data_IF_336358766299
#
_entry.id   IF_336358766299
#
_cell.length_a   1.000
_cell.length_b   1.000
_cell.length_c   1.000
_cell.angle_alpha   90.00
_cell.angle_beta   90.00
_cell.angle_gamma   90.00
#
_symmetry.space_group_name_H-M   'P 1'
#
loop_
_entity.id
_entity.type
_entity.pdbx_description
1 polymer ?
#
# COMPACT_ATOMS: atom_id res chain seq x y z
N UNK A 1 13.77 20.78 -10.38
CA UNK A 1 13.88 20.34 -8.54
C UNK A 1 15.05 19.79 -8.80
N UNK A 2 16.05 19.93 -7.80
CA UNK A 2 17.47 18.89 -7.41
C UNK A 2 16.84 17.62 -6.46
N UNK A 3 17.88 17.03 -6.45
CA UNK A 3 17.11 15.83 -5.33
C UNK A 3 17.14 16.19 -4.09
N UNK A 4 18.09 16.87 -3.38
CA UNK A 4 17.64 17.30 -1.72
C UNK A 4 16.38 18.09 -2.22
N UNK A 5 15.76 19.05 -2.83
CA UNK A 5 14.58 19.80 -2.93
C UNK A 5 13.61 18.64 -2.98
N UNK A 6 13.53 17.86 -4.17
CA UNK A 6 12.74 16.80 -3.97
C UNK A 6 12.35 15.94 -2.47
N UNK A 7 13.51 15.56 -1.45
CA UNK A 7 13.90 15.11 -0.39
C UNK A 7 13.07 16.15 0.50
N UNK A 8 13.10 17.53 0.42
CA UNK A 8 12.65 18.16 1.31
C UNK A 8 11.30 18.16 1.26
N UNK A 9 10.94 18.33 -0.23
CA UNK A 9 9.33 18.26 -0.68
C UNK A 9 7.97 16.97 -0.35
N UNK A 10 9.08 15.60 -0.33
CA UNK A 10 8.89 14.29 0.11
C UNK A 10 8.61 14.58 1.49
N UNK A 11 9.36 14.66 2.28
CA UNK A 11 9.32 14.70 4.50
C UNK A 11 8.51 15.69 4.32
N UNK A 12 8.13 16.66 3.73
CA UNK A 12 7.26 17.98 3.87
C UNK A 12 5.46 17.28 3.80
N UNK A 13 5.44 16.48 3.19
CA UNK A 13 4.06 16.17 2.22
C UNK A 13 3.24 15.56 3.29
N UNK A 14 1.67 16.00 3.13
CA UNK A 14 0.53 14.63 3.84
C UNK A 14 0.94 13.92 3.96
N UNK A 15 1.46 13.06 3.33
CA UNK A 15 1.55 11.13 3.22
C UNK A 15 2.63 11.13 4.45
N UNK A 16 3.87 11.65 4.39
CA UNK A 16 4.83 11.42 5.24
C UNK A 16 4.60 11.29 6.58
N UNK A 17 3.84 12.80 6.71
CA UNK A 17 3.30 12.99 8.19
C UNK A 17 2.59 12.18 9.03
N UNK A 18 2.21 11.42 8.29
CA UNK A 18 0.23 10.69 8.87
C UNK A 18 1.07 9.27 8.94
N UNK A 19 2.18 9.11 7.93
CA UNK A 19 2.83 7.73 8.03
C UNK A 19 3.88 7.50 9.65
N UNK A 20 4.04 8.85 9.85
CA UNK A 20 4.68 8.70 11.61
C UNK A 20 4.52 8.52 12.41
N UNK A 21 2.86 9.02 12.45
CA UNK A 21 2.13 8.82 13.72
C UNK A 21 1.81 7.47 13.50
N UNK A 22 1.81 6.22 12.92
CA UNK A 22 1.56 5.00 12.90
C UNK A 22 2.94 4.30 13.90
N UNK A 23 4.09 4.99 13.67
CA UNK A 23 5.32 4.14 14.66
C UNK A 23 4.51 4.78 16.22
N UNK A 24 4.13 5.98 16.57
CA UNK A 24 3.80 6.43 18.06
C UNK A 24 2.68 5.25 18.60
N UNK A 25 1.30 5.10 17.53
CA UNK A 25 0.11 4.01 17.85
C UNK A 25 0.90 2.54 17.92
N UNK A 26 1.65 2.30 17.11
CA UNK A 26 2.67 0.92 17.40
C UNK A 26 3.19 0.91 18.72
N UNK A 27 4.08 1.39 19.03
CA UNK A 27 4.91 1.82 19.99
C UNK A 27 3.77 1.96 21.30
N UNK A 28 2.62 2.98 21.50
CA UNK A 28 2.05 2.67 22.56
C UNK A 28 1.64 1.19 22.67
N UNK A 29 0.97 0.82 21.73
CA UNK A 29 0.12 -0.92 21.69
C UNK A 29 1.44 -2.01 22.10
N UNK A 30 2.57 -1.74 21.55
CA UNK A 30 3.66 -2.89 22.37
C UNK A 30 4.11 -2.52 23.86
N UNK A 31 3.93 -1.53 24.25
CA UNK A 31 3.87 -1.69 25.67
C UNK A 31 2.73 -1.67 26.75
N UNK A 32 1.99 -2.38 26.13
CA UNK A 32 0.34 -2.76 26.79
C UNK A 32 0.14 -3.99 26.59
N UNK A 33 0.57 -4.98 25.67
CA UNK A 33 0.90 -6.06 25.36
C UNK A 33 1.03 -7.08 26.81
N UNK A 34 0.25 -8.19 26.86
CA UNK A 34 0.91 -9.06 27.92
C UNK A 34 1.72 -10.21 26.93
N UNK A 35 2.94 -10.47 27.61
CA UNK A 35 3.55 -10.95 27.22
C UNK A 35 4.78 -10.45 26.15
N UNK A 36 4.78 -8.87 26.04
CA UNK A 36 5.43 -8.16 25.37
C UNK A 36 5.41 -8.34 23.52
N UNK A 37 6.20 -7.53 23.08
CA UNK A 37 6.33 -7.68 21.45
C UNK A 37 7.04 -9.01 21.34
N UNK A 38 7.64 -10.09 22.03
CA UNK A 38 8.26 -11.12 21.77
C UNK A 38 6.54 -12.38 21.75
N UNK A 39 6.20 -12.29 22.13
CA UNK A 39 4.95 -13.18 22.13
C UNK A 39 4.07 -12.87 21.01
N UNK A 40 3.90 -11.70 20.09
CA UNK A 40 3.19 -11.42 19.19
C UNK A 40 4.24 -11.33 18.01
N UNK A 41 5.36 -11.13 17.91
CA UNK A 41 6.55 -11.54 16.87
C UNK A 41 6.72 -12.89 16.51
N UNK A 42 6.14 -14.09 17.15
CA UNK A 42 6.00 -15.01 16.91
C UNK A 42 4.82 -15.56 15.93
N UNK A 43 3.80 -14.77 15.91
CA UNK A 43 2.28 -15.09 15.50
C UNK A 43 2.01 -14.24 14.60
N UNK A 44 2.63 -12.94 14.28
CA UNK A 44 2.36 -12.00 13.16
C UNK A 44 3.09 -10.40 13.79
N UNK A 45 4.15 -10.41 12.34
CA UNK A 45 4.52 -8.92 12.34
C UNK A 45 4.10 -7.87 12.32
N UNK A 46 4.14 -7.02 12.55
CA UNK A 46 3.14 -5.79 12.75
C UNK A 46 4.54 -4.82 11.61
N UNK A 47 3.50 -3.83 11.06
CA UNK A 47 4.20 -2.99 9.56
C UNK A 47 3.79 -3.09 8.46
N UNK A 48 3.18 -4.51 8.15
CA UNK A 48 2.86 -4.88 6.70
C UNK A 48 1.10 -4.48 6.54
N UNK A 49 0.44 -4.32 5.20
CA UNK A 49 -0.49 -4.18 4.68
C UNK A 49 -1.39 -5.38 5.30
N UNK A 50 -1.29 -6.30 5.83
CA UNK A 50 -2.90 -7.45 6.57
C UNK A 50 -1.80 -7.53 7.40
N UNK A 51 -2.46 -8.48 8.85
CA UNK A 51 -2.54 -9.07 9.78
C UNK A 51 -2.62 -10.51 9.31
N UNK A 52 -0.94 -11.46 8.88
CA UNK A 52 -0.81 -12.52 8.30
C UNK A 52 -0.90 -13.96 9.36
N UNK A 53 -2.64 -14.29 9.77
CA UNK A 53 -2.11 -15.16 10.76
C UNK A 53 -2.46 -16.53 9.79
N UNK A 54 -1.03 -17.72 10.31
CA UNK A 54 -0.89 -18.52 9.88
C UNK A 54 -2.36 -19.60 10.40
N UNK A 55 -2.67 -20.60 9.21
CA UNK A 55 -3.83 -20.99 9.33
C UNK A 55 -3.79 -22.32 8.31
N UNK A 56 -4.36 -23.75 8.66
CA UNK A 56 -4.29 -24.97 8.36
C UNK A 56 -5.89 -25.15 7.37
N UNK A 57 -5.98 -25.94 6.56
CA UNK A 57 -7.31 -26.26 6.10
C UNK A 57 -7.29 -27.25 5.33
N UNK A 58 -7.79 -28.06 5.03
CA UNK A 58 -7.74 -29.42 3.92
C UNK A 58 -7.21 -29.41 2.89
N UNK A 59 -6.81 -28.21 2.62
CA UNK A 59 -6.50 -28.11 1.33
C UNK A 59 -4.31 -27.35 1.62
N UNK A 60 -4.31 -27.35 2.64
CA UNK A 60 -2.83 -27.79 3.75
C UNK A 60 -2.67 -26.57 4.26
N UNK A 61 -1.21 -25.77 4.10
CA UNK A 61 -0.95 -24.75 4.64
C UNK A 61 -1.19 -23.56 4.08
N UNK A 62 -1.32 -22.14 5.10
CA UNK A 62 -1.89 -21.01 4.56
C UNK A 62 -1.93 -19.89 5.74
N UNK A 63 -2.30 -18.79 5.12
CA UNK A 63 -2.61 -18.22 5.92
C UNK A 63 -4.00 -17.07 5.99
N UNK A 64 -4.57 -16.54 6.91
CA UNK A 64 -5.52 -15.34 6.86
C UNK A 64 -5.16 -14.13 7.33
N UNK A 65 -5.62 -13.25 6.13
CA UNK A 65 -5.12 -12.33 5.52
C UNK A 65 -6.06 -10.99 6.52
N UNK A 66 -5.79 -10.51 7.21
CA UNK A 66 -6.88 -9.24 7.85
C UNK A 66 -6.54 -8.13 8.15
N UNK A 67 -7.07 -6.80 7.28
CA UNK A 67 -6.80 -5.26 7.37
C UNK A 67 -7.59 -4.82 7.80
N UNK A 68 -8.03 -3.24 7.67
CA UNK A 68 -8.93 -2.45 8.06
C UNK A 68 -8.48 -1.18 8.01
N UNK A 69 -8.91 -0.70 6.44
CA UNK A 69 -9.36 1.04 6.77
C UNK A 69 -10.39 2.17 6.77
N UNK A 70 -9.68 3.39 7.54
CA UNK A 70 -10.05 4.16 8.19
C UNK A 70 -10.45 5.35 6.54
N UNK A 71 -11.46 6.11 6.36
CA UNK A 71 -11.27 6.86 5.64
C UNK A 71 -11.16 8.24 5.91
N UNK A 72 -10.65 9.41 5.65
CA UNK A 72 -10.26 10.76 6.00
C UNK A 72 -11.98 11.33 5.75
N UNK A 73 -12.07 11.86 7.24
CA UNK A 73 -14.08 12.71 6.98
C UNK A 73 -14.10 13.36 5.82
N UNK A 74 -13.07 14.42 5.61
CA UNK A 74 -13.38 15.43 4.30
C UNK A 74 -13.16 15.00 2.90
N UNK A 75 -12.72 13.49 2.58
CA UNK A 75 -12.83 13.29 1.91
C UNK A 75 -13.90 12.15 1.50
N UNK A 76 -14.85 11.54 2.37
CA UNK A 76 -15.94 10.97 2.71
C UNK A 76 -17.23 12.29 2.55
N UNK A 77 -16.85 13.46 2.93
CA UNK A 77 -17.72 14.72 2.81
C UNK A 77 -17.98 15.06 1.29
N UNK A 78 -16.90 15.16 0.45
CA UNK A 78 -17.21 16.12 -0.69
C UNK A 78 -16.83 15.06 -1.56
N UNK A 79 -16.88 13.77 -1.80
CA UNK A 79 -16.51 12.53 -2.72
C UNK A 79 -17.58 11.38 -2.16
N UNK A 80 -18.75 11.31 -1.44
CA UNK A 80 -19.05 9.82 -0.85
C UNK A 80 -19.27 9.08 -1.36
N UNK A 81 -19.65 8.77 -2.97
CA UNK A 81 -19.42 7.36 -3.67
C UNK A 81 -17.85 7.11 -4.16
N UNK A 82 -17.48 7.96 -4.11
CA UNK A 82 -15.78 7.08 -4.23
C UNK A 82 -15.20 7.35 -3.66
N UNK A 83 -15.60 7.61 -2.14
CA UNK A 83 -14.84 7.12 -1.26
C UNK A 83 -15.66 5.78 -0.53
N UNK A 84 -16.88 5.53 -1.10
CA UNK A 84 -17.07 4.25 -0.89
C UNK A 84 -16.66 3.21 -1.98
N UNK A 85 -16.64 3.85 -2.71
CA UNK A 85 -15.49 2.89 -3.73
C UNK A 85 -14.13 2.72 -3.66
N UNK A 86 -13.60 3.48 -2.96
CA UNK A 86 -12.46 3.48 -2.60
C UNK A 86 -12.02 2.54 -1.03
N UNK A 87 -13.11 2.52 -0.54
CA UNK A 87 -12.74 2.16 0.69
C UNK A 87 -12.64 0.17 0.89
N UNK A 88 -13.43 -0.04 -0.32
CA UNK A 88 -13.33 -1.59 -0.49
C UNK A 88 -12.24 -1.84 -1.04
N UNK A 89 -11.86 -0.75 -2.13
CA UNK A 89 -11.08 -0.94 -2.96
C UNK A 89 -9.20 -1.20 -2.50
N UNK A 90 -9.11 -0.12 -1.94
CA UNK A 90 -7.99 -0.30 -0.89
C UNK A 90 -7.91 -1.45 -0.24
N UNK A 91 -8.80 -1.74 0.62
CA UNK A 91 -8.85 -2.98 1.22
C UNK A 91 -8.05 -4.04 0.61
N UNK A 92 -9.35 -4.19 -0.81
CA UNK A 92 -8.95 -5.26 -1.75
C UNK A 92 -7.45 -5.27 -2.05
N UNK A 93 -6.81 -4.15 -2.34
CA UNK A 93 -5.54 -3.51 -2.31
C UNK A 93 -4.37 -4.33 -1.58
N UNK A 94 -4.80 -4.49 -0.40
CA UNK A 94 -3.56 -4.83 0.91
C UNK A 94 -3.94 -6.38 1.22
N UNK A 95 -4.93 -7.25 0.59
CA UNK A 95 -5.17 -8.23 0.07
C UNK A 95 -3.98 -9.11 -0.86
N UNK A 96 -3.62 -8.23 -1.85
CA UNK A 96 -3.75 -8.89 -3.16
C UNK A 96 -2.14 -8.31 -3.14
N UNK A 97 -1.85 -6.94 -1.93
CA UNK A 97 0.08 -6.83 -1.66
C UNK A 97 0.32 -8.08 -1.00
N UNK A 98 0.03 -8.53 0.17
CA UNK A 98 0.03 -9.81 0.62
C UNK A 98 0.21 -11.00 0.20
N UNK A 99 -0.09 -11.19 -1.11
CA UNK A 99 0.12 -12.55 -2.31
C UNK A 99 -1.26 -13.27 -2.31
N UNK A 100 -2.43 -12.31 -1.25
CA UNK A 100 -3.89 -13.13 -1.21
C UNK A 100 -4.85 -13.03 -2.02
N UNK A 101 -6.02 -13.35 -2.00
CA UNK A 101 -7.02 -13.49 -2.22
C UNK A 101 -8.24 -13.04 -1.48
N UNK A 102 -9.04 -11.70 -1.77
CA UNK A 102 -10.13 -11.26 -0.78
C UNK A 102 -11.26 -12.45 -0.64
N UNK A 103 -11.52 -12.84 0.56
CA UNK A 103 -12.96 -13.59 1.04
C UNK A 103 -14.36 -12.33 1.01
N UNK A 104 -14.22 -11.15 2.12
CA UNK A 104 -15.34 -10.57 2.32
C UNK A 104 -14.67 -9.55 3.03
N UNK A 105 -15.87 -8.36 3.18
CA UNK A 105 -15.65 -7.30 3.67
C UNK A 105 -16.75 -7.30 4.49
N UNK A 106 -16.48 -6.90 5.83
CA UNK A 106 -17.52 -5.84 6.67
C UNK A 106 -16.88 -4.25 7.11
N UNK A 107 -17.85 -3.38 7.45
CA UNK A 107 -17.77 -2.12 7.65
C UNK A 107 -18.45 -1.35 8.39
N UNK A 108 -17.88 -0.22 9.35
CA UNK A 108 -18.63 0.87 10.25
C UNK A 108 -18.61 1.77 9.52
N UNK A 109 -20.07 2.13 9.63
CA UNK A 109 -20.37 3.73 8.49
C UNK A 109 -21.03 4.66 9.53
N UNK A 110 -20.63 5.77 9.96
CA UNK A 110 -21.62 6.16 10.57
C UNK A 110 -21.94 8.30 9.47
N UNK A 111 -23.00 8.55 9.59
CA UNK A 111 -23.57 9.10 8.27
C UNK A 111 -24.81 10.17 9.46
N UNK A 112 -25.13 11.51 9.11
CA UNK A 112 -26.08 12.27 9.33
C UNK A 112 -27.42 12.04 8.60
N UNK A 113 -28.04 11.19 8.67
CA UNK A 113 -28.94 10.62 7.75
C UNK A 113 -28.94 9.55 6.79
N UNK A 114 -29.64 8.83 6.00
CA UNK A 114 -29.47 8.05 5.16
C UNK A 114 -29.07 8.57 3.78
N UNK A 115 -29.32 9.72 3.26
CA UNK A 115 -29.34 10.63 2.09
C UNK A 115 -27.77 10.20 1.71
N UNK A 116 -26.86 10.65 2.47
CA UNK A 116 -25.17 10.97 2.29
C UNK A 116 -24.74 9.42 2.78
N UNK A 117 -25.09 8.66 3.74
CA UNK A 117 -24.94 7.11 3.50
C UNK A 117 -25.40 6.54 2.06
N UNK A 118 -26.53 6.88 1.60
CA UNK A 118 -27.05 6.38 0.33
C UNK A 118 -25.49 5.73 -0.79
N UNK A 119 -24.99 7.10 -1.20
CA UNK A 119 -24.03 7.50 -2.04
C UNK A 119 -22.68 6.92 -1.61
N UNK A 120 -22.54 6.85 -0.27
CA UNK A 120 -20.97 5.73 0.28
C UNK A 120 -21.59 4.51 -0.10
N UNK A 121 -22.47 3.38 0.19
CA UNK A 121 -23.46 2.21 0.35
C UNK A 121 -23.64 1.96 -1.34
N UNK A 122 -23.44 2.79 -2.45
CA UNK A 122 -23.12 2.51 -3.59
C UNK A 122 -22.20 2.13 -4.05
N UNK A 123 -21.12 3.06 -3.61
CA UNK A 123 -19.97 3.26 -4.12
C UNK A 123 -19.40 2.17 -4.00
N UNK A 124 -19.48 1.52 -2.28
CA UNK A 124 -19.26 0.21 -1.71
C UNK A 124 -19.57 -0.90 -2.67
N UNK A 125 -20.98 -0.88 -2.97
CA UNK A 125 -21.61 -1.67 -3.94
C UNK A 125 -20.97 -2.05 -5.23
N UNK A 126 -20.45 -1.17 -5.87
CA UNK A 126 -19.83 -0.96 -6.59
C UNK A 126 -18.88 -1.79 -6.87
N UNK A 127 -17.45 -1.02 -6.45
CA UNK A 127 -16.22 -1.75 -6.08
C UNK A 127 -16.76 -2.99 -5.73
N UNK A 128 -17.54 -3.72 -4.81
CA UNK A 128 -17.90 -5.35 -4.28
C UNK A 128 -18.04 -6.16 -5.57
N UNK A 129 -18.76 -5.24 -6.45
CA UNK A 129 -19.06 -5.80 -7.43
C UNK A 129 -18.10 -6.49 -8.58
N UNK A 130 -17.31 -5.28 -8.82
CA UNK A 130 -16.12 -4.85 -9.71
C UNK A 130 -15.23 -5.97 -9.18
N UNK A 131 -14.90 -6.01 -7.92
CA UNK A 131 -13.86 -6.64 -7.64
C UNK A 131 -14.37 -8.43 -7.09
N UNK A 132 -15.21 -8.61 -6.93
CA UNK A 132 -16.25 -9.98 -6.77
C UNK A 132 -15.88 -10.11 -5.52
N UNK A 133 -15.60 -9.49 -4.68
CA UNK A 133 -15.38 -9.27 -2.91
C UNK A 133 -16.89 -8.72 -2.33
N UNK A 134 -17.88 -10.18 -1.63
CA UNK A 134 -19.19 -9.45 -1.48
C UNK A 134 -19.07 -9.11 -0.01
N UNK A 135 -19.99 -7.73 0.56
CA UNK A 135 -20.13 -6.75 1.83
C UNK A 135 -21.15 -8.09 2.45
N UNK A 136 -20.27 -8.60 4.01
CA UNK A 136 -21.05 -10.06 4.29
C UNK A 136 -21.91 -9.30 5.80
N UNK A 137 -21.63 -7.63 6.24
CA UNK A 137 -22.10 -7.17 7.43
C UNK A 137 -21.31 -6.07 7.52
N UNK A 138 -21.90 -5.36 8.73
CA UNK A 138 -21.58 -3.93 9.10
C UNK A 138 -22.07 -3.53 10.18
N UNK A 139 -21.83 -2.10 10.76
CA UNK A 139 -21.97 -1.77 11.82
C UNK A 139 -22.98 0.05 11.09
N UNK A 140 -23.77 0.38 11.43
CA UNK A 140 -24.47 1.48 10.89
C UNK A 140 -25.21 2.39 11.89
N UNK A 141 -24.79 4.22 11.87
CA UNK A 141 -25.34 4.53 12.88
C UNK A 141 -25.37 6.36 11.75
N UNK A 142 -26.82 6.21 11.85
CA UNK A 142 -27.23 7.38 10.87
C UNK A 142 -27.82 8.46 11.46
N UNK A 143 -27.48 8.65 12.96
CA UNK A 143 -27.36 9.89 13.78
C UNK A 143 -26.85 9.96 14.29
N UNK A 144 -25.25 10.26 13.64
CA UNK A 144 -24.12 10.97 13.76
C UNK A 144 -23.95 12.26 13.12
N UNK A 145 -23.04 12.91 13.81
CA UNK A 145 -22.81 14.69 13.77
C UNK A 145 -21.94 14.53 12.04
N UNK A 146 -20.96 13.79 12.44
CA UNK A 146 -20.27 13.40 10.63
C UNK A 146 -20.44 12.36 10.04
N UNK A 147 -20.24 12.67 8.75
CA UNK A 147 -19.45 11.04 8.09
C UNK A 147 -18.54 10.06 8.46
N UNK A 148 -18.16 8.93 9.01
CA UNK A 148 -17.15 8.28 9.30
C UNK A 148 -17.44 6.93 8.32
N UNK A 149 -16.40 6.22 8.42
CA UNK A 149 -16.44 5.16 7.47
C UNK A 149 -14.95 3.97 7.35
N UNK A 150 -15.22 2.75 7.95
CA UNK A 150 -14.16 2.40 8.57
C UNK A 150 -14.76 0.94 7.37
N UNK A 151 -13.51 0.33 7.26
CA UNK A 151 -13.83 -1.32 5.93
C UNK A 151 -13.05 -2.16 6.12
N UNK A 152 -13.46 -3.09 6.73
CA UNK A 152 -12.18 -4.63 7.07
C UNK A 152 -12.34 -5.57 6.44
N UNK A 153 -11.39 -6.01 5.95
CA UNK A 153 -11.82 -7.01 5.05
C UNK A 153 -10.93 -8.59 5.50
N UNK A 154 -11.31 -9.49 4.80
CA UNK A 154 -10.58 -11.04 5.26
C UNK A 154 -10.08 -11.28 3.66
N UNK A 155 -9.10 -11.85 3.80
CA UNK A 155 -8.37 -12.66 2.67
C UNK A 155 -7.74 -13.92 3.00
N UNK A 156 -7.29 -14.57 1.87
CA UNK A 156 -6.53 -15.89 2.40
C UNK A 156 -5.10 -15.77 1.41
N UNK A 157 -4.20 -16.43 1.61
CA UNK A 157 -3.10 -16.44 1.10
C UNK A 157 -2.24 -18.06 1.00
N UNK A 158 -1.82 -18.45 0.14
CA UNK A 158 -1.04 -20.05 0.17
C UNK A 158 0.64 -19.52 0.25
N UNK A 159 1.41 -19.03 -0.11
CA UNK A 159 2.64 -17.94 0.09
C UNK A 159 2.02 -16.23 0.20
N UNK A 160 3.12 -16.06 0.98
CA UNK A 160 2.97 -14.86 1.06
C UNK A 160 3.83 -13.51 0.29
N UNK A 161 3.62 -12.31 0.07
CA UNK A 161 4.48 -11.52 -0.27
C UNK A 161 4.75 -10.51 0.85
N UNK A 162 5.33 -10.33 1.53
CA UNK A 162 6.03 -8.82 2.97
C UNK A 162 6.93 -8.53 2.70
N UNK A 163 6.34 -7.12 3.30
CA UNK A 163 7.81 -6.21 3.90
C UNK A 163 8.80 -6.19 4.28
N UNK A 164 8.75 -7.63 5.10
CA UNK A 164 9.72 -8.70 5.77
C UNK A 164 11.11 -8.96 4.90
N UNK A 165 11.26 -9.27 3.71
CA UNK A 165 12.12 -10.16 2.90
C UNK A 165 13.22 -9.29 1.88
N UNK A 166 13.14 -7.95 1.58
CA UNK A 166 13.92 -7.66 1.29
C UNK A 166 15.88 -7.66 1.75
N UNK A 167 15.91 -8.03 0.78
CA UNK A 167 17.62 -8.44 0.59
C UNK A 167 18.36 -7.28 0.01
N UNK A 168 19.82 -7.19 0.16
CA UNK A 168 20.68 -6.32 -0.02
C UNK A 168 21.22 -7.31 -1.47
N UNK A 169 21.10 -6.55 -2.68
CA UNK A 169 21.14 -6.55 -4.02
C UNK A 169 19.86 -7.01 -4.65
N UNK A 170 18.91 -7.13 -4.12
CA UNK A 170 17.34 -7.29 -4.74
C UNK A 170 17.19 -5.69 -5.50
N UNK A 171 16.57 -6.29 -6.72
CA UNK A 171 15.98 -4.57 -7.24
C UNK A 171 14.81 -4.35 -6.79
N UNK A 172 14.36 -3.07 -6.48
CA UNK A 172 13.18 -2.34 -6.29
C UNK A 172 12.20 -2.33 -7.48
N UNK A 173 11.21 -2.99 -7.45
CA UNK A 173 10.34 -2.92 -9.29
C UNK A 173 9.19 -2.29 -8.42
N UNK A 174 8.79 -1.38 -9.18
CA UNK A 174 7.06 -0.81 -9.47
C UNK A 174 6.51 -1.18 -10.53
N UNK A 175 5.43 -1.83 -10.19
CA UNK A 175 4.33 -1.87 -11.03
C UNK A 175 2.80 -1.11 -10.76
N UNK A 176 2.59 -0.37 -11.92
CA UNK A 176 1.25 0.01 -11.90
C UNK A 176 0.79 0.56 -12.88
N UNK A 177 -0.80 0.95 -13.03
CA UNK A 177 -1.63 1.01 -14.23
C UNK A 177 -1.31 2.14 -14.58
N UNK A 178 -1.09 2.86 -15.67
CA UNK A 178 -1.45 4.30 -16.27
C UNK A 178 -2.08 4.52 -17.26
N UNK A 179 -3.14 3.89 -17.22
CA UNK A 179 -4.75 4.03 -17.73
C UNK A 179 -5.67 4.58 -16.60
N UNK A 180 -5.48 5.80 -16.18
CA UNK A 180 -5.98 6.61 -15.37
C UNK A 180 -6.34 8.34 -15.66
N UNK A 181 -6.27 8.42 -14.61
CA UNK A 181 -6.34 9.88 -14.01
C UNK A 181 -6.89 9.94 -13.44
N UNK A 182 -6.58 11.51 -12.68
CA UNK A 182 -6.81 12.25 -11.57
C UNK A 182 -7.95 12.05 -10.69
N UNK A 183 -8.57 11.94 -9.63
CA UNK A 183 -9.54 11.99 -8.83
C UNK A 183 -9.51 13.65 -8.17
N UNK A 184 -9.75 14.61 -8.83
CA UNK A 184 -9.19 15.93 -8.26
C UNK A 184 -10.39 16.41 -6.70
N UNK A 185 -10.08 17.25 -6.16
CA UNK A 185 -9.36 17.75 -5.96
C UNK A 185 -7.72 16.80 -5.02
N UNK A 186 -7.82 15.29 -5.10
CA UNK A 186 -6.99 14.67 -3.90
C UNK A 186 -6.03 13.70 -5.08
N UNK A 187 -4.60 13.86 -4.67
CA UNK A 187 -3.71 13.21 -5.53
C UNK A 187 -4.02 11.68 -5.56
N UNK A 188 -5.63 11.20 -5.66
CA UNK A 188 -5.47 9.45 -6.51
C UNK A 188 -5.97 9.42 -7.97
N UNK A 189 -4.71 8.15 -8.12
CA UNK A 189 -4.94 8.15 -9.48
C UNK A 189 -5.78 6.46 -9.95
N UNK A 190 -6.89 7.30 -10.19
CA UNK A 190 -8.11 6.17 -10.52
C UNK A 190 -7.90 5.32 -11.84
N UNK A 191 -8.10 4.40 -12.07
CA UNK A 191 -7.32 3.62 -13.14
C UNK A 191 -8.48 2.49 -13.19
N UNK A 192 -9.01 2.32 -11.66
CA UNK A 192 -9.95 1.45 -11.41
C UNK A 192 -11.78 1.67 -12.02
N UNK A 193 -12.38 2.53 -11.66
CA UNK A 193 -13.65 2.79 -11.92
C UNK A 193 -14.55 2.88 -13.07
N UNK A 194 -13.66 3.34 -14.18
CA UNK A 194 -14.01 3.17 -16.05
C UNK A 194 -13.27 1.48 -16.71
N UNK A 195 -12.51 1.03 -15.77
CA UNK A 195 -11.77 -0.35 -15.94
C UNK A 195 -13.22 -1.60 -16.10
N UNK A 196 -13.21 -2.79 -17.35
CA UNK A 196 -13.46 -3.71 -16.68
C UNK A 196 -13.09 -4.39 -15.75
N UNK A 197 -14.23 -5.38 -15.15
CA UNK A 197 -13.87 -6.13 -13.49
C UNK A 197 -13.16 -7.18 -13.56
N UNK A 198 -13.73 -7.63 -15.11
CA UNK A 198 -12.23 -8.95 -15.52
C UNK A 198 -11.00 -8.54 -14.97
N UNK A 199 -10.51 -7.44 -16.10
CA UNK A 199 -9.36 -6.91 -16.42
C UNK A 199 -8.61 -6.62 -14.64
N UNK A 200 -9.05 -5.76 -14.00
CA UNK A 200 -8.82 -5.19 -12.54
C UNK A 200 -8.60 -6.90 -11.93
N UNK A 201 -9.35 -7.47 -12.13
CA UNK A 201 -9.40 -8.63 -11.19
C UNK A 201 -7.96 -9.51 -11.43
N UNK A 202 -8.29 -9.82 -12.88
CA UNK A 202 -6.85 -10.18 -13.81
C UNK A 202 -5.78 -9.77 -13.66
N UNK A 203 -5.46 -8.61 -13.42
CA UNK A 203 -4.28 -7.42 -13.07
C UNK A 203 -3.85 -7.86 -11.57
N UNK A 204 -4.70 -7.75 -10.63
CA UNK A 204 -4.44 -8.19 -9.24
C UNK A 204 -4.01 -9.79 -8.99
N UNK A 205 -4.60 -10.31 -9.84
CA UNK A 205 -4.23 -12.04 -9.70
C UNK A 205 -2.38 -12.38 -10.19
N UNK A 206 -1.96 -11.12 -10.62
CA UNK A 206 -0.72 -11.32 -10.81
C UNK A 206 0.22 -11.36 -9.65
N UNK A 207 0.04 -10.75 -8.16
CA UNK A 207 0.37 -10.71 -7.02
C UNK A 207 0.84 -11.99 -6.28
N UNK A 208 -0.75 -12.62 -6.20
CA UNK A 208 -0.89 -14.14 -5.95
C UNK A 208 0.13 -15.34 -5.93
N UNK A 209 -0.06 -15.11 -7.55
CA UNK A 209 1.02 -15.99 -8.51
C UNK A 209 2.59 -15.58 -8.57
N UNK A 210 2.41 -14.47 -8.72
CA UNK A 210 4.13 -14.43 -8.38
C UNK A 210 4.88 -14.96 -6.59
N UNK A 211 3.76 -14.87 -5.82
CA UNK A 211 4.36 -15.41 -4.26
C UNK A 211 4.33 -17.01 -4.11
N UNK A 212 2.70 -17.60 -5.36
CA UNK A 212 3.05 -19.28 -5.33
C UNK A 212 3.94 -19.99 -6.34
N UNK A 213 4.34 -19.00 -7.26
CA UNK A 213 5.50 -19.49 -8.23
C UNK A 213 6.89 -19.32 -7.48
N UNK A 214 6.79 -18.44 -6.43
CA UNK A 214 8.45 -18.02 -6.30
C UNK A 214 9.23 -17.03 -6.69
N UNK A 215 8.53 -16.51 -7.61
CA UNK A 215 9.40 -15.61 -8.75
C UNK A 215 9.47 -13.99 -7.47
N UNK A 216 8.66 -13.54 -6.38
CA UNK A 216 8.96 -12.91 -5.40
C UNK A 216 8.14 -13.09 -4.16
N UNK A 217 8.66 -12.62 -3.39
CA UNK A 217 8.19 -12.71 -1.53
C UNK A 217 8.33 -11.87 -0.92
N UNK A 218 8.64 -10.40 -1.93
CA UNK A 218 8.51 -8.90 -1.57
C UNK A 218 7.39 -8.41 -2.13
N UNK A 219 6.75 -7.57 -1.61
CA UNK A 219 5.70 -6.23 -2.17
C UNK A 219 4.73 -5.23 -0.83
N UNK A 220 4.51 -4.66 -1.61
CA UNK A 220 3.53 -3.35 -0.83
C UNK A 220 3.04 -2.57 -1.79
N UNK A 221 1.70 -2.26 -1.32
CA UNK A 221 0.71 -1.42 -1.98
C UNK A 221 1.19 0.22 -1.90
N UNK A 222 1.12 0.95 -2.85
CA UNK A 222 1.46 2.18 -3.13
C UNK A 222 0.21 2.74 -2.11
N UNK A 223 0.21 3.50 -0.93
CA UNK A 223 -0.61 4.49 -0.46
C UNK A 223 -0.40 5.52 -0.44
N UNK A 224 -0.78 6.51 0.76
CA UNK A 224 -1.12 7.93 0.67
C UNK A 224 0.06 8.35 0.79
N UNK A 225 1.69 7.91 1.18
CA UNK A 225 2.88 8.46 1.30
C UNK A 225 3.66 8.25 -0.39
N UNK A 226 2.42 7.97 -1.54
CA UNK A 226 3.19 7.44 -2.81
C UNK A 226 4.35 6.55 -2.78
N UNK A 227 4.47 6.25 -4.07
CA UNK A 227 5.73 5.50 -4.27
C UNK A 227 6.85 4.98 -3.23
N UNK A 228 7.49 6.28 -3.02
CA UNK A 228 8.45 7.04 -2.14
C UNK A 228 8.20 6.36 -1.36
N UNK A 229 7.63 6.82 -0.39
CA UNK A 229 6.91 6.36 1.04
C UNK A 229 6.81 5.02 1.62
N UNK A 230 6.20 4.31 0.62
CA UNK A 230 5.84 2.96 0.51
C UNK A 230 6.95 2.23 0.04
N UNK A 231 8.36 2.26 -0.42
CA UNK A 231 9.30 1.99 -0.62
C UNK A 231 10.12 2.24 0.50
N UNK A 232 10.23 3.22 1.29
CA UNK A 232 10.57 3.25 2.54
C UNK A 232 9.91 2.72 4.01
N UNK A 233 8.63 2.58 3.83
CA UNK A 233 8.03 1.60 4.71
C UNK A 233 8.34 0.07 4.39
N UNK A 234 8.62 -0.73 3.36
CA UNK A 234 8.72 -1.43 3.46
C UNK A 234 10.17 -2.15 3.52
N UNK A 235 11.45 -1.22 3.09
CA UNK A 235 12.98 -1.09 3.37
C UNK A 235 13.20 -1.30 5.07
N UNK A 236 12.48 -0.45 5.94
CA UNK A 236 12.43 -0.45 6.99
C UNK A 236 11.94 -1.77 7.52
N UNK A 237 10.94 -1.93 7.85
CA UNK A 237 10.16 -3.53 7.59
C UNK A 237 11.24 -4.51 7.43
N UNK A 238 12.46 -4.52 6.69
CA UNK A 238 13.42 -5.33 6.10
C UNK A 238 14.48 -4.93 6.38
N UNK A 239 14.88 -3.80 7.14
CA UNK A 239 16.02 -3.12 7.99
C UNK A 239 16.79 -3.34 7.03
N UNK A 240 16.33 -2.45 5.91
CA UNK A 240 17.54 -2.50 4.66
C UNK A 240 17.45 -0.82 4.31
N UNK A 241 18.30 -0.23 3.71
CA UNK A 241 18.45 1.11 2.43
C UNK A 241 18.51 0.53 1.46
N UNK A 242 18.28 1.12 0.46
CA UNK A 242 18.29 1.23 -1.16
C UNK A 242 18.80 2.70 -1.54
N UNK A 243 18.85 2.72 -3.26
CA UNK A 243 18.90 3.71 -3.39
C UNK A 243 18.16 3.40 -4.97
N UNK A 244 17.04 4.70 -4.60
CA UNK A 244 15.86 4.53 -5.41
C UNK A 244 15.83 5.85 -6.53
N UNK A 245 15.80 6.01 -7.84
CA UNK A 245 16.11 5.83 -8.85
C UNK A 245 14.74 7.08 -9.65
N UNK A 246 14.42 8.10 -9.28
CA UNK A 246 13.45 8.80 -9.73
C UNK A 246 13.08 8.89 -10.77
N UNK A 247 14.20 8.60 -11.53
CA UNK A 247 14.06 9.30 -12.94
C UNK A 247 13.50 7.96 -13.83
N UNK A 248 13.66 7.03 -13.40
CA UNK A 248 13.29 5.27 -13.66
C UNK A 248 11.69 5.04 -13.59
N UNK A 249 11.03 6.04 -12.09
CA UNK A 249 9.98 5.42 -11.98
C UNK A 249 8.88 5.71 -13.13
N UNK A 250 8.17 4.71 -13.12
CA UNK A 250 6.85 5.12 -14.23
C UNK A 250 5.63 5.56 -14.06
N UNK A 251 5.44 6.65 -14.63
CA UNK A 251 4.84 7.89 -14.68
C UNK A 251 3.84 8.10 -15.95
N UNK A 252 2.37 8.73 -16.04
CA UNK A 252 1.85 9.10 -16.86
C UNK A 252 2.29 10.50 -17.59
N UNK A 253 2.16 10.32 -19.34
CA UNK A 253 2.80 10.82 -19.85
C UNK A 253 2.28 12.85 -19.80
N UNK A 254 1.79 13.35 -18.79
CA UNK A 254 1.13 14.63 -18.60
C UNK A 254 2.05 14.84 -17.34
N UNK A 255 3.05 14.13 -16.79
CA UNK A 255 3.83 14.17 -16.04
C UNK A 255 5.06 15.37 -16.49
N UNK A 256 5.24 16.60 -17.10
CA UNK A 256 6.40 17.36 -17.47
C UNK A 256 7.11 18.45 -16.60
N UNK A 257 6.47 18.85 -15.69
CA UNK A 257 7.04 19.79 -14.48
C UNK A 257 7.29 18.78 -13.55
N UNK A 258 7.95 19.97 -12.41
CA UNK A 258 8.89 19.58 -11.23
C UNK A 258 7.57 19.47 -10.16
N UNK A 259 6.31 20.05 -10.05
CA UNK A 259 4.98 20.21 -9.82
C UNK A 259 4.01 18.93 -9.65
N UNK A 260 4.15 18.55 -11.32
CA UNK A 260 3.71 17.19 -11.44
C UNK A 260 4.07 16.25 -11.17
N UNK A 261 5.24 15.96 -11.03
CA UNK A 261 6.65 15.00 -10.54
C UNK A 261 6.05 14.57 -8.91
N UNK A 262 6.11 15.29 -8.13
CA UNK A 262 5.89 15.67 -6.97
C UNK A 262 4.58 15.31 -6.35
N UNK A 263 3.39 15.39 -7.40
CA UNK A 263 2.20 15.31 -7.35
C UNK A 263 2.11 13.19 -7.66
N UNK A 264 3.04 13.24 -8.59
CA UNK A 264 3.19 11.93 -9.01
C UNK A 264 3.65 10.89 -8.15
N UNK A 265 5.19 11.04 -7.59
CA UNK A 265 5.82 10.86 -6.63
C UNK A 265 4.81 10.20 -5.23
N UNK A 266 3.76 11.55 -5.19
CA UNK A 266 2.90 11.56 -3.78
C UNK A 266 1.39 10.81 -3.54
N UNK A 267 1.38 10.27 -5.15
CA UNK A 267 0.04 9.86 -5.66
C UNK A 267 -0.18 8.54 -4.88
N UNK A 268 -1.53 8.32 -4.91
CA UNK A 268 -2.48 7.50 -4.65
C UNK A 268 -2.99 6.35 -5.46
N UNK A 269 -2.51 5.24 -6.44
CA UNK A 269 -2.99 4.81 -7.68
C UNK A 269 -3.65 3.78 -7.17
N UNK A 270 -4.71 3.46 -7.94
CA UNK A 270 -5.84 2.16 -7.37
C UNK A 270 -5.36 1.24 -7.88
N UNK A 271 -3.76 1.00 -8.69
CA UNK A 271 -3.47 -0.20 -9.08
C UNK A 271 -2.01 0.22 -8.45
N UNK A 272 -0.82 0.46 -7.75
CA UNK A 272 0.48 0.15 -7.68
C UNK A 272 0.95 -0.52 -6.56
N UNK A 273 2.04 -1.25 -6.87
CA UNK A 273 2.97 -1.91 -6.03
C UNK A 273 4.14 -1.57 -6.34
N UNK A 274 5.27 -1.39 -4.68
CA UNK A 274 6.28 -1.58 -4.66
C UNK A 274 6.72 -3.20 -4.72
N UNK A 275 7.84 -3.70 -5.18
CA UNK A 275 8.17 -4.94 -5.39
C UNK A 275 10.06 -5.08 -4.94
N UNK A 276 10.32 -5.81 -4.05
CA UNK A 276 11.89 -6.68 -3.93
C UNK A 276 11.87 -7.52 -4.78
N UNK A 277 12.59 -7.79 -5.77
CA UNK A 277 12.63 -8.76 -6.50
C UNK A 277 14.07 -9.47 -6.56
N UNK A 278 14.43 -10.65 -6.66
CA UNK A 278 16.11 -10.98 -6.82
C UNK A 278 16.16 -10.97 -8.20
N UNK A 279 17.81 -10.32 -8.31
CA UNK A 279 18.24 -10.04 -10.32
C UNK A 279 17.21 -11.14 -11.02
N UNK A 280 17.72 -12.54 -10.58
CA UNK A 280 17.71 -13.56 -11.54
C UNK A 280 16.05 -14.17 -12.03
N UNK A 281 15.10 -12.94 -10.93
CA UNK A 281 13.47 -13.07 -11.22
C UNK A 281 12.94 -11.98 -12.03
N UNK A 282 14.10 -10.89 -11.86
CA UNK A 282 13.17 -9.44 -12.29
C UNK A 282 12.64 -9.53 -13.75
N UNK A 283 13.56 -9.94 -14.77
CA UNK A 283 12.79 -9.76 -16.08
C UNK A 283 11.34 -10.82 -16.33
N UNK A 284 11.67 -11.56 -15.33
CA UNK A 284 10.35 -12.82 -15.40
C UNK A 284 9.18 -11.77 -14.78
N UNK A 285 9.60 -11.26 -13.47
CA UNK A 285 7.97 -10.26 -13.17
C UNK A 285 8.00 -8.90 -13.92
N UNK A 286 8.81 -8.31 -14.26
CA UNK A 286 8.64 -7.33 -15.59
C UNK A 286 7.55 -7.88 -16.48
N UNK A 287 7.95 -8.49 -17.34
CA UNK A 287 7.18 -9.46 -18.49
C UNK A 287 6.34 -9.96 -17.77
N UNK A 288 5.30 -10.19 -16.66
CA UNK A 288 4.30 -10.68 -16.17
C UNK A 288 3.36 -9.55 -16.48
N UNK A 289 4.13 -7.93 -15.68
CA UNK A 289 3.02 -7.25 -15.75
C UNK A 289 2.63 -6.66 -16.39
N UNK A 290 3.75 -6.17 -18.01
CA UNK A 290 3.97 -5.97 -19.03
C UNK A 290 3.31 -6.38 -19.87
N UNK A 291 3.07 -7.84 -19.99
CA UNK A 291 2.08 -8.71 -20.70
C UNK A 291 0.28 -8.42 -20.51
N UNK A 292 0.13 -7.60 -18.94
CA UNK A 292 -1.05 -7.45 -18.74
C UNK A 292 -1.29 -5.73 -18.72
N UNK A 293 -0.15 -4.69 -20.02
CA UNK A 293 -0.39 -3.57 -19.89
C UNK A 293 -0.07 -3.04 -19.13
N UNK A 294 0.25 -3.11 -17.59
CA UNK A 294 0.75 -2.33 -17.17
C UNK A 294 2.19 -1.92 -17.30
N UNK A 295 2.27 -0.99 -16.69
CA UNK A 295 3.69 0.10 -16.50
C UNK A 295 4.37 -1.08 -15.32
N UNK A 296 5.34 -1.30 -16.01
CA UNK A 296 6.27 -1.85 -15.06
C UNK A 296 8.07 -1.40 -15.10
N UNK A 297 8.58 -1.23 -14.20
CA UNK A 297 9.96 -0.77 -14.28
C UNK A 297 11.08 -1.46 -12.92
N UNK A 298 12.13 -1.42 -13.06
CA UNK A 298 12.78 -1.17 -11.65
C UNK A 298 13.58 0.12 -11.65
N UNK A 299 13.22 0.29 -10.29
CA UNK A 299 13.08 1.66 -9.62
C UNK A 299 13.86 2.17 -8.84
N UNK A 300 15.31 0.93 -8.48
CA UNK A 300 16.51 1.38 -7.56
C UNK A 300 16.81 -0.14 -7.28
N UNK A 301 17.78 -0.51 -6.15
CA UNK A 301 18.39 -1.48 -5.72
C UNK A 301 18.30 -1.20 -4.41
N UNK A 302 18.28 -2.87 -3.63
CA UNK A 302 18.04 -2.37 -2.44
C UNK A 302 19.98 -3.13 -2.03
N UNK A 303 19.96 -2.13 -0.91
CA UNK A 303 21.60 -2.23 -0.29
C UNK A 303 21.23 -2.47 1.48
N UNK A 304 22.62 -2.90 1.56
CA UNK A 304 23.55 -3.29 2.85
C UNK A 304 23.23 -2.32 4.08
N UNK A 305 23.33 -0.96 3.71
CA UNK A 305 23.47 0.26 4.16
C UNK A 305 22.23 0.78 4.72
N UNK A 306 21.85 1.03 5.89
CA UNK A 306 20.50 1.29 6.43
C UNK A 306 20.14 2.82 5.80
N UNK A 307 20.92 3.21 4.89
CA UNK A 307 20.51 5.27 4.03
C UNK A 307 19.55 4.52 3.20
N UNK A 308 18.27 5.05 2.80
CA UNK A 308 17.79 5.53 1.66
C UNK A 308 17.89 6.47 0.79
N UNK A 309 19.28 6.72 -0.54
CA UNK A 309 18.85 7.55 -0.89
C UNK A 309 18.23 7.68 -2.15
N UNK A 310 17.45 8.80 -3.04
CA UNK A 310 17.05 9.27 -3.88
C UNK A 310 18.04 9.67 -5.10
N UNK A 311 18.32 8.90 -6.07
CA UNK A 311 18.75 9.69 -7.26
C UNK A 311 18.11 10.38 -8.04
N UNK A 312 17.83 11.39 -8.68
CA UNK A 312 17.48 12.51 -9.72
C UNK A 312 18.37 13.49 -10.73
N UNK A 313 17.66 13.13 -11.51
CA UNK A 313 18.66 14.25 -13.27
C UNK A 313 20.52 14.10 -12.19
N UNK A 314 20.89 12.85 -12.29
CA UNK A 314 22.51 12.45 -11.94
C UNK A 314 23.09 12.94 -10.43
N UNK A 315 22.17 13.58 -9.45
CA UNK A 315 21.90 13.76 -8.12
C UNK A 315 21.66 12.92 -7.76
N UNK A 316 22.06 12.74 -6.01
CA UNK A 316 21.74 12.11 -5.32
C UNK A 316 21.53 12.57 -3.65
N UNK A 317 20.48 12.55 -2.87
CA UNK A 317 20.54 12.64 -1.11
C UNK A 317 19.92 12.13 -0.43
N UNK A 318 20.24 12.01 0.66
CA UNK A 318 19.87 11.55 1.68
C UNK A 318 18.08 11.18 1.75
N UNK A 319 16.95 10.36 1.50
CA UNK A 319 15.94 11.02 2.42
C UNK A 319 15.76 10.05 3.42
N UNK A 320 16.64 8.76 4.12
CA UNK A 320 15.75 7.98 5.41
C UNK A 320 16.97 7.83 5.62
N UNK A 321 17.16 7.54 6.88
CA UNK A 321 17.95 6.48 7.59
C UNK A 321 17.34 5.09 8.72
N UNK A 322 16.94 4.24 7.87
CA UNK A 322 15.85 3.76 8.67
C UNK A 322 16.99 3.06 10.49
N UNK A 323 17.73 3.34 10.42
CA UNK A 323 18.67 2.61 11.71
C UNK A 323 18.26 4.07 13.20
N UNK A 324 18.28 5.16 12.38
CA UNK A 324 18.61 6.05 13.35
C UNK A 324 16.98 6.62 13.37
N UNK A 325 16.01 6.68 12.79
CA UNK A 325 14.88 7.75 12.55
C UNK A 325 13.51 6.34 11.98
N UNK A 326 12.61 6.05 12.93
CA UNK A 326 11.36 4.95 13.18
C UNK A 326 10.88 6.07 11.62
N UNK A 327 10.07 5.68 11.00
CA UNK A 327 9.06 5.98 9.82
C UNK A 327 7.63 5.33 10.04
N UNK A 328 7.38 3.83 10.79
CA UNK A 328 5.98 3.32 10.67
C UNK A 328 6.34 2.16 11.95
N UNK A 329 7.74 1.81 12.09
CA UNK A 329 8.28 0.84 13.27
C UNK A 329 8.03 1.18 14.59
N UNK A 330 8.24 0.34 15.84
CA UNK A 330 8.49 0.64 17.15
C UNK A 330 9.56 1.48 16.91
N UNK A 331 9.40 2.93 17.74
CA UNK A 331 10.47 3.47 18.01
C UNK A 331 11.32 2.80 19.15
N UNK A 332 12.94 2.30 19.10
CA UNK A 332 13.51 2.16 20.14
C UNK A 332 13.68 3.23 21.11
N UNK A 333 13.42 2.84 22.56
CA UNK A 333 13.76 3.86 23.43
C UNK A 333 15.58 4.25 23.44
N UNK A 334 15.69 5.18 22.72
CA UNK A 334 17.03 5.74 23.11
C UNK A 334 17.51 5.36 24.70
N UNK A 335 18.24 4.78 24.89
CA UNK A 335 18.54 4.33 26.00
C UNK A 335 20.09 5.88 26.48
N UNK A 336 19.64 6.86 26.81
CA UNK A 336 20.10 8.18 27.20
C UNK A 336 20.84 7.40 28.92
#
# INVERSE_FOLDING_TARGET
>A
MNAAALVEALRASRGFAHKTDISDVVSALASHQPGGAAAMAQAVALGDDCAAIPFNDTDGEGYLLFAIEGLVEDFIAHMPWFAGYCSVMVNVSDIYAMGGRPLAVVDALWSQGMDPAAQVLEGMAAASQRYGVPIVGGHSNNRALRGQLAVAILGRARRLLTSFNARPGDQLVMAVDLRGAYQEPYPYWNASTGAPASRLRADLELLPELAETGLCDTAKDISMAGVVGTALMLLECSKVGARIDIDAVPRPPEVHSEAELLCWLTAFPSYGFILSVRPEHTAKVLARFMSRGLACAVVGEVTAAPEVLLAHQGEEALLWNVAEQAFITVREASHA
#
